data_IF_643714239554
#
_entry.id   IF_643714239554
#
_cell.length_a   1.000
_cell.length_b   1.000
_cell.length_c   1.000
_cell.angle_alpha   90.00
_cell.angle_beta   90.00
_cell.angle_gamma   90.00
#
_symmetry.space_group_name_H-M   'P 1'
#
loop_
_entity.id
_entity.type
_entity.pdbx_description
1 polymer ?
#
# COMPACT_ATOMS: atom_id res chain seq x y z
N UNK A 1 34.43 -0.08 -0.29
CA UNK A 1 33.70 -1.17 -0.98
C UNK A 1 32.78 -0.49 -1.88
N UNK A 2 32.57 -1.12 -3.14
CA UNK A 2 31.70 -0.29 -3.99
C UNK A 2 30.69 -1.12 -4.12
N UNK A 3 29.42 0.31 -3.84
CA UNK A 3 28.17 -0.02 -3.84
C UNK A 3 27.98 -0.20 -5.54
N UNK A 4 27.29 -1.33 -5.82
CA UNK A 4 27.07 -2.54 -6.96
C UNK A 4 25.67 -1.22 -7.66
N UNK A 5 26.24 -0.35 -8.64
CA UNK A 5 24.95 0.18 -9.47
C UNK A 5 24.57 -1.10 -10.32
N UNK A 6 23.44 -1.69 -9.56
CA UNK A 6 22.67 -2.34 -10.60
C UNK A 6 21.87 -1.81 -12.06
N UNK A 7 22.41 -1.22 -12.96
CA UNK A 7 21.45 -1.32 -14.29
C UNK A 7 20.80 -2.16 -14.79
N UNK A 8 19.73 -2.48 -14.77
CA UNK A 8 18.81 -3.19 -15.57
C UNK A 8 17.93 -2.69 -16.54
N UNK A 9 18.54 -2.50 -17.84
CA UNK A 9 18.06 -2.04 -18.73
C UNK A 9 17.26 -3.01 -19.64
N UNK A 10 16.25 -2.93 -19.26
CA UNK A 10 15.00 -3.78 -19.56
C UNK A 10 14.38 -2.36 -20.79
N UNK A 11 14.79 -2.43 -22.20
CA UNK A 11 14.48 -1.50 -23.15
C UNK A 11 13.39 -0.88 -22.96
N UNK A 12 12.98 0.37 -22.12
CA UNK A 12 12.35 1.05 -21.83
C UNK A 12 12.72 2.30 -20.88
N UNK A 13 13.09 2.00 -19.64
CA UNK A 13 13.96 2.63 -18.38
C UNK A 13 14.88 3.26 -18.62
N UNK A 14 14.80 4.04 -19.80
CA UNK A 14 16.27 5.41 -20.10
C UNK A 14 15.92 6.08 -19.28
N UNK A 15 16.13 5.96 -17.47
CA UNK A 15 15.89 7.45 -16.61
C UNK A 15 15.75 6.95 -15.37
N UNK A 16 15.82 5.40 -15.12
CA UNK A 16 16.12 5.04 -13.82
C UNK A 16 17.38 4.42 -13.28
N UNK A 17 18.05 4.52 -11.99
CA UNK A 17 19.53 4.06 -11.78
C UNK A 17 18.59 3.81 -10.19
N UNK A 18 19.20 2.67 -9.59
CA UNK A 18 19.15 2.75 -8.35
C UNK A 18 20.75 2.25 -7.93
N UNK A 19 20.47 1.89 -6.22
CA UNK A 19 21.68 1.34 -5.84
C UNK A 19 21.04 0.94 -4.57
N UNK A 20 22.44 -0.34 -4.14
CA UNK A 20 21.60 -0.73 -2.81
C UNK A 20 23.03 -1.04 -2.20
N UNK A 21 23.15 -0.23 -1.22
CA UNK A 21 24.08 -0.41 -0.13
C UNK A 21 24.13 -1.72 1.02
N UNK A 22 25.46 -2.18 1.20
CA UNK A 22 25.61 -3.26 2.27
C UNK A 22 24.21 -3.33 3.07
N UNK A 23 24.07 -2.40 3.73
CA UNK A 23 22.84 -1.98 5.13
C UNK A 23 21.65 -2.24 4.44
N UNK A 24 21.20 -2.42 2.83
CA UNK A 24 20.45 -3.16 2.64
C UNK A 24 19.42 -1.80 1.83
N UNK A 25 19.70 -0.51 2.13
CA UNK A 25 19.45 0.48 1.76
C UNK A 25 19.15 0.99 -0.11
N UNK A 26 18.10 0.75 -0.27
CA UNK A 26 18.00 0.75 -2.01
C UNK A 26 17.63 2.22 -1.76
N UNK A 27 18.12 2.73 -3.15
CA UNK A 27 17.96 4.54 -3.61
C UNK A 27 17.78 4.59 -5.00
N UNK A 28 16.67 4.95 -5.47
CA UNK A 28 16.36 4.74 -6.56
C UNK A 28 15.74 6.01 -7.47
N UNK A 29 16.50 6.74 -8.45
CA UNK A 29 16.70 7.78 -8.71
C UNK A 29 16.18 7.77 -10.42
N UNK A 30 16.34 9.11 -10.84
CA UNK A 30 15.75 9.56 -12.29
C UNK A 30 14.80 9.55 -12.90
N UNK A 31 14.09 9.70 -13.91
CA UNK A 31 12.16 10.11 -14.49
C UNK A 31 11.92 8.48 -15.16
N UNK A 32 10.74 8.78 -14.73
CA UNK A 32 9.82 7.49 -14.95
C UNK A 32 9.45 6.72 -14.11
N UNK A 33 9.05 5.60 -13.98
CA UNK A 33 8.47 4.39 -13.86
C UNK A 33 9.20 3.43 -13.53
N UNK A 34 9.35 2.69 -12.27
CA UNK A 34 9.75 1.28 -11.79
C UNK A 34 9.27 0.63 -12.41
N UNK A 35 10.13 -0.26 -13.00
CA UNK A 35 8.68 -1.60 -14.14
C UNK A 35 8.62 -2.95 -12.63
N UNK A 36 7.53 -3.42 -13.63
CA UNK A 36 6.59 -4.71 -13.17
C UNK A 36 7.81 -5.64 -12.13
N UNK A 37 7.87 -5.82 -10.86
CA UNK A 37 8.54 -6.99 -10.17
C UNK A 37 10.00 -6.72 -10.05
N UNK A 38 10.67 -5.16 -10.69
CA UNK A 38 11.64 -5.32 -10.71
C UNK A 38 12.54 -5.65 -9.33
N UNK A 39 12.05 -5.60 -7.80
CA UNK A 39 12.83 -6.05 -6.92
C UNK A 39 11.84 -6.80 -5.96
N UNK A 40 11.34 -7.62 -6.90
CA UNK A 40 10.81 -9.06 -6.54
C UNK A 40 11.55 -10.10 -5.46
N UNK A 41 11.09 -10.23 -4.30
CA UNK A 41 11.72 -11.06 -3.51
C UNK A 41 12.95 -10.65 -2.83
N UNK A 42 13.55 -9.86 -3.48
CA UNK A 42 14.81 -9.36 -2.75
C UNK A 42 14.94 -8.82 -1.17
N UNK A 43 15.27 -9.79 -0.44
CA UNK A 43 15.57 -10.25 1.22
C UNK A 43 16.39 -9.05 1.44
N UNK A 44 17.24 -8.76 0.58
CA UNK A 44 18.46 -8.28 0.68
C UNK A 44 18.11 -6.08 1.43
N UNK A 45 17.05 -5.98 0.67
CA UNK A 45 16.51 -4.39 0.81
C UNK A 45 15.29 -4.22 2.73
N UNK A 46 16.27 -3.32 2.96
CA UNK A 46 15.48 -2.85 4.35
C UNK A 46 14.97 -1.76 4.31
N UNK A 47 15.56 -0.85 3.22
CA UNK A 47 14.93 0.55 3.28
C UNK A 47 14.61 0.57 1.81
N UNK A 48 13.88 1.66 1.46
CA UNK A 48 13.58 2.01 0.15
C UNK A 48 13.81 3.64 -0.19
N UNK A 49 14.45 4.69 -0.64
CA UNK A 49 14.12 5.77 -1.04
C UNK A 49 13.82 6.17 -2.38
N UNK A 50 12.81 6.64 -3.23
CA UNK A 50 12.69 7.03 -4.01
C UNK A 50 12.25 8.27 -4.15
N UNK A 51 13.49 9.02 -5.11
CA UNK A 51 13.44 10.43 -5.81
C UNK A 51 12.42 10.94 -6.28
N UNK A 52 12.67 12.33 -6.28
CA UNK A 52 11.23 13.12 -6.89
C UNK A 52 12.03 12.71 -8.86
N UNK A 53 10.89 12.88 -9.39
CA UNK A 53 10.90 12.50 -10.83
C UNK A 53 10.64 10.80 -11.02
N UNK A 54 10.62 10.19 -10.06
CA UNK A 54 9.74 9.03 -10.57
C UNK A 54 8.40 8.89 -9.90
N UNK A 55 7.87 8.47 -11.20
CA UNK A 55 6.11 8.86 -11.78
C UNK A 55 5.58 7.74 -11.30
N UNK A 56 5.74 6.90 -11.34
CA UNK A 56 5.07 5.13 -11.31
C UNK A 56 5.78 4.27 -10.79
N UNK A 57 5.53 3.42 -10.29
CA UNK A 57 5.54 2.09 -9.45
C UNK A 57 5.23 1.01 -9.76
N UNK A 58 6.00 -0.09 -10.51
CA UNK A 58 4.84 -1.00 -11.41
C UNK A 58 4.29 -2.20 -10.43
N UNK A 59 3.87 -2.69 -11.04
CA UNK A 59 2.77 -4.06 -9.80
C UNK A 59 4.40 -4.56 -9.81
N UNK A 60 3.87 -5.30 -8.45
CA UNK A 60 4.71 -6.26 -7.76
C UNK A 60 6.15 -5.57 -7.49
N UNK A 61 6.28 -4.75 -7.69
CA UNK A 61 7.92 -3.94 -7.80
C UNK A 61 8.64 -4.09 -6.57
N UNK A 62 8.28 -4.49 -5.29
CA UNK A 62 9.11 -4.62 -4.02
C UNK A 62 7.90 -5.79 -3.33
N UNK A 63 7.19 -6.86 -4.04
CA UNK A 63 6.29 -7.88 -3.75
C UNK A 63 7.25 -8.54 -2.77
N UNK A 64 7.09 -8.98 -1.62
CA UNK A 64 8.30 -10.53 -1.12
C UNK A 64 9.24 -9.37 -0.72
N UNK A 65 9.61 -8.39 -0.40
CA UNK A 65 10.72 -7.54 0.33
C UNK A 65 10.13 -7.61 1.68
N UNK A 66 10.64 -9.24 2.10
CA UNK A 66 9.94 -9.60 3.57
C UNK A 66 11.07 -8.66 4.79
N UNK A 67 12.42 -8.04 4.58
CA UNK A 67 12.93 -7.21 5.32
C UNK A 67 12.80 -6.13 4.89
N UNK A 68 11.62 -5.10 3.89
CA UNK A 68 11.34 -4.01 4.00
C UNK A 68 11.06 -3.32 5.32
N UNK A 69 11.51 -2.37 5.75
CA UNK A 69 10.70 -1.87 7.06
C UNK A 69 10.39 -0.57 6.77
N UNK A 70 10.78 0.35 6.35
CA UNK A 70 10.81 1.20 5.33
C UNK A 70 10.50 1.98 4.06
N UNK A 71 9.71 2.97 3.47
CA UNK A 71 9.82 3.15 1.58
C UNK A 71 9.12 4.64 1.76
N UNK A 72 9.86 5.55 1.44
CA UNK A 72 9.44 6.76 0.71
C UNK A 72 9.03 6.69 -0.48
N UNK A 73 8.02 7.24 -0.77
CA UNK A 73 6.97 7.42 -1.85
C UNK A 73 7.20 8.70 -2.20
N UNK A 74 7.14 9.25 -3.76
CA UNK A 74 7.54 10.66 -4.07
C UNK A 74 6.35 10.91 -4.38
N UNK A 75 6.29 12.67 -4.14
CA UNK A 75 4.80 12.84 -5.08
C UNK A 75 4.82 13.13 -6.38
N UNK A 76 5.49 12.88 -7.34
CA UNK A 76 5.26 12.20 -8.99
C UNK A 76 4.27 11.10 -9.01
N UNK A 77 4.21 10.25 -7.86
CA UNK A 77 3.41 9.06 -8.05
C UNK A 77 2.07 9.14 -7.99
N UNK A 78 0.65 8.73 -9.08
CA UNK A 78 -0.32 8.91 -8.71
C UNK A 78 -1.34 7.72 -8.75
N UNK A 79 -0.26 6.59 -9.08
CA UNK A 79 -1.38 5.26 -8.26
C UNK A 79 -0.45 4.65 -7.78
N UNK A 80 -0.62 3.45 -6.49
CA UNK A 80 -0.07 2.48 -6.19
C UNK A 80 -0.49 1.12 -6.83
N UNK A 81 0.13 0.62 -7.72
CA UNK A 81 0.05 -0.57 -8.60
C UNK A 81 -0.44 -1.65 -7.44
N UNK A 82 -0.74 -2.90 -8.41
CA UNK A 82 -1.01 -3.94 -7.58
C UNK A 82 -0.04 -4.82 -7.46
N UNK A 83 -0.14 -5.52 -5.73
CA UNK A 83 0.84 -6.36 -5.25
C UNK A 83 2.02 -5.28 -5.23
N UNK A 84 2.13 -4.19 -4.87
CA UNK A 84 3.68 -3.37 -5.28
C UNK A 84 4.27 -3.49 -3.77
N UNK A 85 3.76 -3.75 -2.84
CA UNK A 85 4.08 -4.01 -1.52
C UNK A 85 3.67 -5.24 -0.85
N UNK A 86 3.32 -6.04 -1.35
CA UNK A 86 2.35 -7.21 -1.04
C UNK A 86 3.34 -8.63 -0.64
N UNK A 87 2.78 -8.47 0.72
CA UNK A 87 3.74 -9.71 1.21
C UNK A 87 5.28 -8.91 2.09
N UNK A 88 5.56 -7.85 2.27
CA UNK A 88 6.41 -6.73 2.76
C UNK A 88 6.10 -6.94 4.04
N UNK A 89 6.48 -8.45 4.44
CA UNK A 89 6.08 -8.61 6.21
C UNK A 89 6.49 -7.88 7.47
N UNK A 90 7.81 -7.28 6.76
CA UNK A 90 8.71 -5.83 8.39
C UNK A 90 8.01 -4.53 7.74
N UNK A 91 7.38 -4.16 6.96
CA UNK A 91 7.34 -2.90 6.64
C UNK A 91 5.95 -2.22 7.80
N UNK A 92 6.77 -1.31 8.62
CA UNK A 92 6.46 -0.65 9.94
C UNK A 92 4.73 0.41 9.62
N UNK A 93 5.16 0.79 8.70
CA UNK A 93 5.05 2.49 8.43
C UNK A 93 5.01 2.59 6.91
N UNK A 94 3.90 3.10 6.32
CA UNK A 94 4.25 4.20 4.69
C UNK A 94 3.47 5.26 4.68
N UNK A 95 4.12 6.61 4.13
CA UNK A 95 3.22 7.84 3.67
C UNK A 95 3.02 7.60 2.71
N UNK A 96 1.88 7.77 2.00
CA UNK A 96 0.79 8.01 1.11
C UNK A 96 0.76 9.22 0.45
N UNK A 97 1.64 9.84 -0.57
CA UNK A 97 1.66 10.86 -1.00
C UNK A 97 0.54 11.90 -1.36
N UNK A 98 0.09 12.82 -1.09
CA UNK A 98 -0.92 13.59 -1.53
C UNK A 98 -1.17 13.77 -3.22
N UNK A 99 -0.59 13.17 -4.30
CA UNK A 99 -1.06 12.81 -5.20
C UNK A 99 -1.26 12.13 -5.72
N UNK A 100 -1.10 10.61 -4.95
CA UNK A 100 -1.69 9.36 -5.20
C UNK A 100 -3.44 9.18 -5.10
N UNK A 101 -3.96 8.89 -6.52
CA UNK A 101 -5.31 8.66 -6.43
C UNK A 101 -6.25 7.70 -6.23
N UNK A 102 -5.20 6.54 -6.19
CA UNK A 102 -5.96 5.17 -6.55
C UNK A 102 -5.10 4.38 -5.46
N UNK A 103 -5.05 2.95 -4.83
CA UNK A 103 -4.32 2.04 -4.48
C UNK A 103 -5.18 0.45 -4.73
N UNK A 104 -4.12 0.01 -5.87
CA UNK A 104 -4.75 -1.39 -6.49
C UNK A 104 -4.70 -2.30 -5.45
N UNK A 105 -5.68 -3.31 -6.24
CA UNK A 105 -5.67 -4.82 -5.93
C UNK A 105 -4.63 -5.07 -4.98
N UNK A 106 -4.72 -5.61 -3.59
CA UNK A 106 -3.64 -6.21 -2.75
C UNK A 106 -2.30 -5.54 -2.76
N UNK A 107 -2.14 -4.05 -2.82
CA UNK A 107 -1.50 -2.99 -2.49
C UNK A 107 0.11 -3.70 -2.09
N UNK A 108 -0.70 -3.86 -0.39
CA UNK A 108 -0.33 -4.04 0.62
C UNK A 108 -0.72 -5.26 1.33
N UNK A 109 -0.93 -6.28 0.36
CA UNK A 109 -1.38 -7.69 1.00
C UNK A 109 -0.50 -8.08 2.01
N UNK A 110 -1.02 -8.61 3.27
CA UNK A 110 -0.09 -9.65 4.40
C UNK A 110 1.75 -8.33 4.85
N UNK A 111 1.43 -6.76 4.84
CA UNK A 111 2.14 -6.43 5.14
C UNK A 111 2.03 -6.71 6.47
N UNK A 112 2.00 -7.95 7.36
CA UNK A 112 2.00 -7.83 8.82
C UNK A 112 2.62 -6.99 9.93
N UNK A 113 3.41 -6.53 9.51
CA UNK A 113 3.88 -5.54 10.59
C UNK A 113 3.60 -4.20 10.64
N UNK A 114 2.68 -3.74 9.57
CA UNK A 114 2.12 -2.47 9.40
C UNK A 114 0.90 -2.17 10.33
N UNK A 115 1.28 -0.90 11.06
CA UNK A 115 0.83 -1.07 12.75
C UNK A 115 -0.54 0.45 12.29
N UNK A 116 0.00 1.34 10.97
CA UNK A 116 -1.24 2.11 11.24
C UNK A 116 -0.66 2.72 9.66
N UNK A 117 -2.13 3.85 9.23
CA UNK A 117 -2.58 3.67 7.75
C UNK A 117 -3.31 5.46 7.79
N UNK A 118 -2.26 5.83 6.85
CA UNK A 118 -2.86 7.28 6.55
C UNK A 118 -3.59 7.51 5.11
N UNK A 119 -4.81 7.04 4.90
CA UNK A 119 -5.31 7.52 2.72
C UNK A 119 -5.44 8.57 2.83
N UNK A 120 -4.86 9.76 2.30
CA UNK A 120 -5.06 11.12 1.90
C UNK A 120 -6.73 11.12 1.01
N UNK A 121 -6.70 13.08 1.21
CA UNK A 121 -7.85 12.49 0.46
C UNK A 121 -7.62 13.00 -1.03
N UNK A 122 -6.59 12.60 -1.76
CA UNK A 122 -6.80 12.76 -2.99
C UNK A 122 -7.00 11.24 -3.47
N UNK A 123 -6.97 10.54 -2.68
CA UNK A 123 -7.58 9.01 -3.07
C UNK A 123 -9.04 8.64 -3.23
N UNK A 124 -9.40 8.00 -4.61
CA UNK A 124 -10.99 7.89 -4.22
C UNK A 124 -11.44 6.64 -4.44
N UNK A 125 -10.30 5.93 -4.46
CA UNK A 125 -10.58 3.93 -4.68
C UNK A 125 -9.04 3.68 -4.01
N UNK A 126 -10.08 2.41 -3.37
CA UNK A 126 -9.46 1.12 -2.71
C UNK A 126 -9.54 -0.16 -3.58
N UNK A 127 -8.53 -0.59 -3.91
CA UNK A 127 -8.92 -2.03 -4.41
C UNK A 127 -8.84 -3.22 -3.49
N UNK A 128 -9.27 -4.41 -3.82
CA UNK A 128 -10.18 -5.92 -3.53
C UNK A 128 -8.79 -5.87 -2.61
N UNK A 129 -8.80 -6.39 -1.53
CA UNK A 129 -7.57 -6.95 -0.69
C UNK A 129 -6.43 -6.04 -0.15
N UNK A 130 -6.35 -4.77 -0.16
CA UNK A 130 -5.16 -4.22 -0.31
C UNK A 130 -4.30 -3.88 0.96
N UNK A 131 -4.91 -3.88 2.59
CA UNK A 131 -4.91 -4.80 3.50
C UNK A 131 -5.08 -5.88 4.56
N UNK A 132 -5.47 -6.51 3.47
CA UNK A 132 -6.05 -8.13 4.07
C UNK A 132 -4.60 -8.84 4.45
N UNK A 133 -4.83 -9.48 5.40
CA UNK A 133 -3.79 -9.73 6.13
C UNK A 133 -2.26 -9.22 7.21
N UNK A 134 -2.95 -7.42 7.36
CA UNK A 134 -2.15 -6.77 8.02
C UNK A 134 -2.61 -7.19 9.01
N UNK A 135 -1.48 -7.73 9.78
CA UNK A 135 -2.21 -8.69 11.24
C UNK A 135 -2.14 -7.83 12.55
N UNK A 136 -1.14 -6.77 12.43
CA UNK A 136 -1.27 -5.31 13.24
C UNK A 136 -1.39 -4.38 13.23
N UNK A 137 -2.34 -3.89 11.97
CA UNK A 137 -2.78 -2.31 11.92
C UNK A 137 -3.97 -2.47 12.55
N UNK A 138 -3.48 -1.29 13.74
CA UNK A 138 -4.29 -0.91 14.90
C UNK A 138 -5.05 0.40 14.41
N UNK A 139 -4.51 1.30 13.51
CA UNK A 139 -5.12 2.37 13.81
C UNK A 139 -5.29 2.55 11.76
N UNK A 140 -6.35 3.08 11.36
CA UNK A 140 -6.56 3.31 9.60
C UNK A 140 -7.41 4.63 9.89
N UNK A 141 -7.00 5.34 9.05
CA UNK A 141 -7.74 6.93 8.83
C UNK A 141 -8.32 6.91 7.37
N UNK A 142 -9.31 6.80 7.02
CA UNK A 142 -9.71 7.01 5.89
C UNK A 142 -9.91 8.83 5.51
N UNK A 143 -9.66 9.41 4.67
CA UNK A 143 -9.98 10.58 4.84
C UNK A 143 -11.24 11.19 3.92
N UNK A 144 -12.08 11.82 3.96
CA UNK A 144 -13.04 12.34 2.90
C UNK A 144 -12.76 12.54 1.64
N UNK A 145 -13.54 11.88 -0.05
CA UNK A 145 -12.94 12.13 -1.28
C UNK A 145 -12.93 10.44 -1.55
N UNK A 146 -12.45 9.53 -0.84
CA UNK A 146 -12.60 8.27 -0.37
C UNK A 146 -14.58 7.79 -0.97
N UNK A 147 -14.52 7.28 -1.94
CA UNK A 147 -15.72 6.81 -2.54
C UNK A 147 -16.04 5.20 -2.91
N UNK A 148 -14.90 4.44 -3.19
CA UNK A 148 -14.48 3.03 -3.11
C UNK A 148 -13.99 2.43 -1.95
N UNK A 149 -14.56 0.82 -1.60
CA UNK A 149 -13.70 0.48 -0.92
C UNK A 149 -13.97 -1.48 -1.53
N UNK A 150 -12.48 -1.96 -2.09
CA UNK A 150 -12.95 -2.96 -2.97
C UNK A 150 -13.00 -4.38 -1.96
N UNK A 151 -13.23 -5.29 -2.09
CA UNK A 151 -13.77 -6.94 -1.15
C UNK A 151 -12.24 -7.02 -0.50
N UNK A 152 -12.73 -7.59 1.32
CA UNK A 152 -11.60 -8.00 1.54
C UNK A 152 -10.45 -7.19 2.16
N UNK A 153 -10.80 -5.66 1.62
CA UNK A 153 -9.74 -4.78 2.11
C UNK A 153 -9.10 -5.03 2.92
N UNK A 154 -10.05 -4.67 4.49
CA UNK A 154 -9.27 -5.10 5.72
C UNK A 154 -9.91 -6.40 5.90
N UNK A 155 -10.04 -7.56 5.47
CA UNK A 155 -9.96 -8.66 5.74
C UNK A 155 -8.30 -9.14 6.22
N UNK A 156 -8.63 -9.77 8.10
CA UNK A 156 -8.35 -9.95 8.56
C UNK A 156 -7.03 -9.28 9.50
N UNK A 157 -7.35 -8.12 9.26
CA UNK A 157 -6.72 -7.22 10.11
C UNK A 157 -7.17 -7.19 11.49
N UNK A 158 -6.50 -8.33 12.14
CA UNK A 158 -6.76 -8.50 13.97
C UNK A 158 -6.50 -8.16 14.76
N UNK A 159 -5.56 -6.93 14.94
CA UNK A 159 -5.37 -5.56 15.31
C UNK A 159 -6.61 -4.35 15.45
N UNK A 160 -6.85 -4.51 14.62
CA UNK A 160 -8.14 -3.32 14.17
C UNK A 160 -9.12 -3.23 15.16
N UNK A 161 -9.77 -2.21 15.86
CA UNK A 161 -10.16 -2.36 17.34
C UNK A 161 -11.55 -1.39 16.61
N UNK A 162 -10.90 -0.44 15.66
CA UNK A 162 -12.43 0.67 15.57
C UNK A 162 -12.01 1.20 14.04
N UNK A 163 -13.04 1.85 13.23
CA UNK A 163 -12.40 2.59 11.94
C UNK A 163 -13.92 3.46 12.02
N UNK A 164 -13.43 4.70 11.55
CA UNK A 164 -14.48 5.13 10.89
C UNK A 164 -15.00 5.54 9.21
N UNK A 165 -15.86 5.41 8.59
CA UNK A 165 -16.11 5.45 7.77
C UNK A 165 -16.83 6.86 7.23
N UNK A 166 -15.46 7.19 6.33
CA UNK A 166 -15.85 8.89 6.01
C UNK A 166 -17.61 8.77 4.84
N UNK A 167 -18.09 10.24 5.28
CA UNK A 167 -19.29 10.79 4.34
C UNK A 167 -19.25 10.23 3.16
N UNK A 168 -18.46 10.72 2.44
CA UNK A 168 -17.71 10.54 0.64
C UNK A 168 -18.43 9.48 0.16
N UNK A 169 -17.78 7.95 1.15
CA UNK A 169 -17.88 6.77 0.95
C UNK A 169 -19.44 6.07 0.22
N UNK A 170 -19.59 5.62 -0.94
CA UNK A 170 -20.33 5.56 -1.63
C UNK A 170 -20.63 3.86 -1.67
N UNK A 171 -19.68 2.73 -1.56
CA UNK A 171 -19.59 1.67 -2.10
C UNK A 171 -18.59 0.92 -0.82
N UNK A 172 -18.73 -0.23 -0.62
CA UNK A 172 -17.91 -1.20 0.19
C UNK A 172 -17.84 -2.43 -0.41
N UNK A 173 -17.32 -3.31 -0.76
CA UNK A 173 -17.38 -4.31 -0.93
C UNK A 173 -17.31 -5.52 -0.46
N UNK A 174 -17.26 -6.86 -0.44
CA UNK A 174 -17.64 -8.14 0.32
C UNK A 174 -16.36 -8.45 1.01
N UNK A 175 -16.94 -9.07 2.36
CA UNK A 175 -16.05 -9.07 2.96
C UNK A 175 -14.67 -8.15 4.07
N UNK A 176 -15.63 -6.83 3.25
CA UNK A 176 -14.62 -6.33 3.85
C UNK A 176 -13.46 -6.24 4.93
N UNK A 177 -13.86 -6.14 5.81
CA UNK A 177 -13.66 -6.31 7.48
C UNK A 177 -13.77 -8.19 7.98
N UNK A 178 -14.18 -9.29 6.75
CA UNK A 178 -13.95 -10.32 7.57
C UNK A 178 -12.85 -11.00 8.46
N UNK A 179 -13.12 -11.23 9.33
CA UNK A 179 -11.93 -12.24 10.30
C UNK A 179 -11.03 -10.99 11.09
N UNK A 180 -11.71 -9.95 11.02
CA UNK A 180 -10.90 -8.44 12.35
C UNK A 180 -11.46 -9.11 13.92
N UNK A 181 -10.68 -9.79 14.07
CA UNK A 181 -10.68 -10.69 15.13
C UNK A 181 -11.02 -9.41 16.42
N UNK A 182 -10.75 -8.23 16.56
CA UNK A 182 -10.57 -7.56 17.83
C UNK A 182 -11.71 -6.41 17.26
N UNK A 183 -11.95 -6.11 16.43
CA UNK A 183 -13.01 -5.01 15.39
C UNK A 183 -14.29 -4.90 16.76
N UNK A 184 -14.26 -4.03 17.38
CA UNK A 184 -15.85 -3.74 18.08
C UNK A 184 -16.57 -2.53 17.30
N UNK A 185 -15.81 -1.51 16.74
CA UNK A 185 -16.62 -0.27 16.04
C UNK A 185 -16.54 0.19 14.81
N UNK A 186 -17.29 0.16 13.98
CA UNK A 186 -17.40 0.86 12.70
C UNK A 186 -18.09 2.00 13.23
N UNK A 187 -17.27 3.39 12.85
CA UNK A 187 -18.39 4.65 12.64
C UNK A 187 -18.69 5.03 11.52
N UNK A 188 -20.41 5.03 10.79
CA UNK A 188 -20.34 5.83 9.48
C UNK A 188 -20.65 7.33 9.87
N UNK A 189 -19.97 8.35 9.04
CA UNK A 189 -20.43 9.38 8.53
C UNK A 189 -21.13 9.44 7.61
N UNK A 190 -21.18 8.37 6.59
CA UNK A 190 -21.74 7.98 5.09
C UNK A 190 -23.35 8.27 4.95
N UNK A 191 -23.91 8.76 4.22
CA UNK A 191 -25.72 9.01 4.36
C UNK A 191 -26.19 7.54 3.37
N UNK A 192 -26.29 6.35 4.24
CA UNK A 192 -26.64 4.88 3.71
C UNK A 192 -27.26 4.47 3.72
N UNK A 193 -28.35 4.89 2.64
CA UNK A 193 -29.37 4.27 2.01
C UNK A 193 -29.05 3.16 0.96
N UNK A 194 -27.77 2.91 0.72
CA UNK A 194 -27.32 1.68 -0.38
C UNK A 194 -26.34 0.86 0.94
N UNK A 195 -26.18 1.21 1.99
CA UNK A 195 -25.76 0.11 3.04
C UNK A 195 -26.31 -1.36 3.45
N UNK A 196 -25.60 -1.98 2.86
CA UNK A 196 -26.64 -3.49 3.63
C UNK A 196 -25.46 -4.12 5.03
N UNK A 197 -25.98 -3.92 6.29
CA UNK A 197 -24.84 -4.39 7.28
C UNK A 197 -24.19 -5.74 7.17
N UNK A 198 -24.43 -6.55 6.35
CA UNK A 198 -24.42 -7.92 6.07
C UNK A 198 -23.22 -8.07 5.20
N UNK A 199 -22.71 -6.85 5.20
CA UNK A 199 -21.32 -6.95 4.25
C UNK A 199 -20.39 -6.56 5.18
N UNK A 200 -20.49 -6.20 6.41
CA UNK A 200 -19.24 -6.01 7.46
C UNK A 200 -19.10 -6.63 8.18
N UNK A 201 -19.37 -7.56 8.77
CA UNK A 201 -18.44 -8.93 9.66
C UNK A 201 -19.61 -9.93 9.67
N UNK A 202 -19.39 -11.26 9.32
CA UNK A 202 -19.42 -12.43 9.86
C UNK A 202 -18.21 -13.09 10.03
#
# INVERSE_FOLDING_TARGET
TADEALVFSDGEDIGITYTLSDDGKLVISGTGSIADDAFAGNTKITSVVISEGVTGIGSGAFTGCTNLTSVTIPEGVTTIDGMTFGNCTSLTSVTIPGTVTSIEVQAFWNCSSLTSITIPASVTSIGSGVFQGCTSLTSVKLSEGLTRIGDQTFGRCNALETIEIPASLTSIGNDAFKNCAKLRSIRCYANSSTWQPRYICD
#
